data_IF_889748448985
#
_entry.id   IF_889748448985
#
_cell.length_a   1.000
_cell.length_b   1.000
_cell.length_c   1.000
_cell.angle_alpha   90.00
_cell.angle_beta   90.00
_cell.angle_gamma   90.00
#
_symmetry.space_group_name_H-M   'P 1'
#
loop_
_entity.id
_entity.type
_entity.pdbx_description
1 polymer ?
#
# COMPACT_ATOMS: atom_id res chain seq x y z
N UNK A 1 4.16 -22.57 2.83
CA UNK A 1 3.41 -22.12 3.83
C UNK A 1 4.08 -20.16 3.91
N UNK A 2 2.95 -19.61 3.30
CA UNK A 2 3.42 -18.09 3.55
C UNK A 2 4.17 -17.50 4.79
N UNK A 3 5.26 -16.99 4.37
CA UNK A 3 6.19 -16.09 5.31
C UNK A 3 5.21 -15.06 5.97
N UNK A 4 5.30 -15.02 7.34
CA UNK A 4 4.75 -14.09 8.50
C UNK A 4 5.01 -12.74 7.66
N UNK A 5 5.51 -12.20 7.21
CA UNK A 5 6.17 -11.01 6.85
C UNK A 5 5.55 -10.29 5.70
N UNK A 6 5.30 -11.53 4.61
CA UNK A 6 4.31 -11.77 3.53
C UNK A 6 2.82 -11.60 3.63
N UNK A 7 2.53 -12.12 4.55
CA UNK A 7 0.84 -11.97 5.09
C UNK A 7 0.87 -10.83 5.98
N UNK A 8 1.40 -10.11 6.63
CA UNK A 8 1.61 -8.32 6.94
C UNK A 8 1.38 -7.60 5.81
N UNK A 9 2.64 -7.87 4.73
CA UNK A 9 2.41 -7.00 3.83
C UNK A 9 1.34 -6.70 3.09
N UNK A 10 0.52 -8.28 2.86
CA UNK A 10 -0.82 -8.50 1.92
C UNK A 10 -1.63 -7.27 3.06
N UNK A 11 -2.08 -8.26 4.27
CA UNK A 11 -3.05 -7.99 4.97
C UNK A 11 -3.06 -6.21 5.20
N UNK A 12 -1.62 -5.84 5.36
CA UNK A 12 -1.73 -3.83 5.55
C UNK A 12 -2.29 -3.25 4.55
N UNK A 13 -1.92 -3.75 3.05
CA UNK A 13 -1.88 -3.35 1.71
C UNK A 13 -3.80 -3.42 1.93
N UNK A 14 -3.81 -4.46 1.23
CA UNK A 14 -5.43 -5.07 1.45
C UNK A 14 -6.29 -3.89 2.48
N UNK A 15 -5.90 -4.04 3.48
CA UNK A 15 -6.73 -2.51 4.43
C UNK A 15 -6.51 -1.12 4.38
N UNK A 16 -5.50 -0.57 3.54
CA UNK A 16 -5.42 0.37 3.30
C UNK A 16 -5.70 0.77 2.44
N UNK A 17 -4.89 1.18 0.84
CA UNK A 17 -4.72 1.84 -0.43
C UNK A 17 -5.91 0.83 -1.09
N UNK A 18 -5.81 -0.08 -1.17
CA UNK A 18 -6.93 -1.31 -2.12
C UNK A 18 -8.14 -0.86 -1.17
N UNK A 19 -8.36 -1.03 0.11
CA UNK A 19 -9.73 -0.83 0.46
C UNK A 19 -10.10 0.62 0.37
N UNK A 20 -9.97 1.53 0.32
CA UNK A 20 -10.03 2.89 0.15
C UNK A 20 -11.54 2.96 -1.12
N UNK A 21 -12.55 3.71 -0.56
CA UNK A 21 -13.39 3.59 -1.37
C UNK A 21 -13.66 5.61 -1.79
N UNK A 22 -14.91 5.66 -2.48
CA UNK A 22 -15.01 7.52 -2.84
C UNK A 22 -15.48 8.12 -1.24
N UNK A 23 -16.47 6.58 -0.33
CA UNK A 23 -17.48 6.93 0.74
C UNK A 23 -16.14 6.36 1.89
N UNK A 24 -14.82 5.97 1.72
CA UNK A 24 -14.08 5.41 3.03
C UNK A 24 -13.01 5.34 2.92
N UNK A 25 -12.30 6.29 3.60
CA UNK A 25 -11.09 6.32 3.74
C UNK A 25 -10.80 5.97 4.92
N UNK A 26 -9.56 4.43 4.72
CA UNK A 26 -8.71 4.33 5.87
C UNK A 26 -7.61 4.90 6.48
N UNK A 27 -7.69 6.12 5.97
CA UNK A 27 -6.42 6.84 6.02
C UNK A 27 -6.85 7.91 7.22
N UNK A 28 -5.50 8.31 8.48
CA UNK A 28 -6.13 9.59 8.65
C UNK A 28 -5.14 10.56 8.43
N UNK A 29 -5.48 11.79 8.54
CA UNK A 29 -4.57 13.10 8.33
C UNK A 29 -3.40 13.14 8.63
N UNK A 30 -2.24 13.24 8.50
CA UNK A 30 -0.81 13.39 9.25
C UNK A 30 0.34 14.85 9.00
N UNK A 31 1.26 15.02 10.02
CA UNK A 31 1.39 15.78 10.04
C UNK A 31 3.18 16.43 8.88
N UNK A 32 3.37 14.55 8.88
CA UNK A 32 4.67 14.87 8.15
C UNK A 32 4.31 14.42 6.59
N UNK A 33 3.18 13.76 6.45
CA UNK A 33 2.69 13.25 5.51
C UNK A 33 1.43 13.65 5.29
N UNK A 34 1.10 13.40 4.07
CA UNK A 34 -0.75 14.32 3.98
C UNK A 34 -1.99 13.40 4.62
N UNK A 35 -1.29 12.23 4.94
CA UNK A 35 -1.96 11.24 4.87
C UNK A 35 -1.49 9.73 5.82
N UNK A 36 -1.97 8.98 7.00
CA UNK A 36 -0.93 7.92 7.60
C UNK A 36 -2.34 6.96 7.73
N UNK A 37 -1.76 5.38 7.51
CA UNK A 37 -2.83 4.72 7.64
C UNK A 37 -1.40 3.86 9.28
N UNK A 38 -2.09 2.82 10.14
CA UNK A 38 -1.24 2.23 10.64
C UNK A 38 -2.65 0.69 11.41
N UNK A 39 -2.08 -0.12 11.73
CA UNK A 39 -2.79 -1.90 11.47
C UNK A 39 -1.95 -2.33 12.47
N UNK A 40 -2.02 -2.76 13.44
CA UNK A 40 -1.44 -4.38 14.28
C UNK A 40 -2.24 -5.33 14.03
N UNK A 41 -0.89 -6.31 13.27
CA UNK A 41 -1.21 -7.55 12.91
C UNK A 41 0.14 -8.38 13.31
N UNK A 42 -0.77 -9.39 14.31
CA UNK A 42 -0.01 -10.32 15.41
C UNK A 42 0.96 -9.84 15.88
N UNK A 43 2.41 -9.93 15.62
CA UNK A 43 3.41 -9.35 16.38
C UNK A 43 4.52 -7.79 15.77
N UNK A 44 3.03 -7.61 14.55
CA UNK A 44 3.62 -6.12 13.96
C UNK A 44 2.70 -5.29 13.85
N UNK A 45 3.47 -4.50 13.21
CA UNK A 45 2.55 -3.07 13.23
C UNK A 45 3.06 -2.77 11.76
N UNK A 46 1.61 -2.53 10.59
CA UNK A 46 2.55 -2.07 9.75
C UNK A 46 1.75 -0.48 9.56
N UNK A 47 2.61 0.36 8.75
CA UNK A 47 2.26 1.37 8.55
C UNK A 47 2.65 1.98 7.37
N UNK A 48 1.35 2.67 6.83
CA UNK A 48 1.49 2.97 4.92
C UNK A 48 1.06 4.64 5.06
N UNK A 49 2.25 5.73 4.74
CA UNK A 49 2.19 7.18 4.62
C UNK A 49 2.07 7.51 3.18
N UNK A 50 1.57 8.57 2.81
CA UNK A 50 1.69 8.98 1.53
C UNK A 50 1.35 10.74 1.36
N UNK A 51 2.00 11.36 0.45
CA UNK A 51 1.92 12.58 0.40
C UNK A 51 1.68 12.88 -1.28
N UNK A 52 0.76 14.01 -1.89
CA UNK A 52 0.29 14.67 -2.96
C UNK A 52 -0.58 13.40 -3.63
N UNK A 53 -0.66 13.34 -5.25
CA UNK A 53 -1.77 12.66 -5.68
C UNK A 53 -0.59 12.93 -6.97
N UNK A 54 0.09 13.67 -7.83
CA UNK A 54 0.52 14.02 -8.82
C UNK A 54 1.41 14.97 -8.79
N UNK A 55 2.65 15.34 -8.52
CA UNK A 55 3.46 13.61 -7.94
C UNK A 55 2.98 13.17 -6.64
N UNK A 56 3.41 11.86 -6.25
CA UNK A 56 2.96 10.97 -5.65
C UNK A 56 4.14 10.85 -4.43
N UNK A 57 4.20 10.74 -3.36
CA UNK A 57 5.29 9.89 -2.49
C UNK A 57 4.81 9.56 -1.12
N UNK A 58 5.54 8.00 -1.08
CA UNK A 58 4.77 7.24 0.07
C UNK A 58 5.83 6.34 0.80
N UNK A 59 5.79 6.01 1.87
CA UNK A 59 6.39 4.93 2.71
C UNK A 59 5.58 4.01 3.28
N UNK A 60 5.83 2.56 2.71
CA UNK A 60 5.12 1.39 3.86
C UNK A 60 6.36 0.72 4.61
N UNK A 61 5.31 0.71 5.96
CA UNK A 61 7.04 0.25 7.28
C UNK A 61 6.44 -0.72 7.92
N UNK A 62 7.15 -1.69 8.21
CA UNK A 62 6.78 -2.23 9.10
C UNK A 62 7.77 -2.63 10.37
N UNK A 63 6.54 -3.03 11.63
CA UNK A 63 7.82 -2.78 13.21
C UNK A 63 7.83 -3.60 13.53
N UNK A 64 8.31 -4.75 14.05
CA UNK A 64 7.87 -5.35 15.38
C UNK A 64 7.63 -5.13 16.05
N UNK A 65 6.96 -5.72 17.12
CA UNK A 65 6.41 -4.72 18.55
C UNK A 65 7.56 -4.93 19.49
N UNK A 66 7.78 -5.58 19.91
CA UNK A 66 8.78 -6.34 21.18
C UNK A 66 9.90 -5.68 21.21
N UNK A 67 11.00 -5.46 20.01
CA UNK A 67 12.10 -5.18 19.62
C UNK A 67 11.93 -3.70 19.37
N UNK A 68 10.79 -3.26 18.62
CA UNK A 68 10.39 -1.71 18.48
C UNK A 68 10.93 -1.53 17.12
N UNK A 69 11.95 -2.92 16.32
CA UNK A 69 12.67 -2.78 15.20
C UNK A 69 11.58 -2.69 13.79
N UNK A 70 12.23 -1.30 13.08
CA UNK A 70 11.47 -1.58 11.54
C UNK A 70 12.33 -2.72 10.99
N UNK A 71 11.39 -3.62 10.65
CA UNK A 71 12.01 -5.31 9.72
C UNK A 71 11.97 -5.51 8.09
N UNK A 72 11.02 -4.29 7.81
CA UNK A 72 10.96 -4.20 6.17
C UNK A 72 10.58 -2.76 5.94
N UNK A 73 10.91 -1.81 5.21
CA UNK A 73 10.57 -0.32 4.05
C UNK A 73 10.32 -0.83 3.04
N UNK A 74 9.33 -0.35 2.48
CA UNK A 74 9.58 0.40 1.23
C UNK A 74 8.88 1.80 0.75
N UNK A 75 9.81 2.64 0.27
CA UNK A 75 9.19 3.92 -0.56
C UNK A 75 9.12 3.79 -1.51
N UNK A 76 8.41 4.40 -1.86
CA UNK A 76 7.45 4.85 -3.02
C UNK A 76 6.88 5.90 -3.91
N UNK A 77 7.73 6.37 -5.02
CA UNK A 77 7.77 8.13 -5.96
C UNK A 77 7.01 7.80 -7.30
N UNK A 78 6.58 8.40 -7.81
CA UNK A 78 5.86 9.05 -8.94
C UNK A 78 5.49 9.64 -9.48
N UNK A 79 4.79 10.06 -10.55
CA UNK A 79 3.90 10.76 -11.17
C UNK A 79 3.39 10.55 -12.83
N UNK A 80 2.26 10.98 -13.02
CA UNK A 80 1.96 11.05 -14.51
C UNK A 80 2.70 12.15 -15.39
N UNK A 81 3.14 11.45 -16.89
CA UNK A 81 3.45 13.18 -17.69
C UNK A 81 2.48 13.79 -18.06
N UNK A 82 2.72 14.95 -17.91
CA UNK A 82 1.84 15.75 -18.61
C UNK A 82 1.07 15.64 -19.92
N UNK A 83 1.95 14.86 -20.67
CA UNK A 83 1.80 14.35 -21.97
C UNK A 83 0.99 12.95 -21.50
N UNK A 84 0.29 12.23 -20.97
CA UNK A 84 -0.16 11.34 -21.17
C UNK A 84 -1.81 11.83 -21.78
N UNK A 85 -2.04 10.92 -22.57
CA UNK A 85 -3.22 10.94 -22.95
C UNK A 85 -4.79 10.71 -21.80
N UNK A 86 -4.48 9.68 -21.18
CA UNK A 86 -4.92 9.17 -19.86
C UNK A 86 -4.76 9.82 -18.71
N UNK A 87 -6.27 9.82 -17.77
CA UNK A 87 -5.83 10.93 -16.85
C UNK A 87 -5.34 10.24 -15.51
N UNK A 88 -4.73 10.80 -14.37
CA UNK A 88 -4.05 10.31 -13.65
C UNK A 88 -5.28 9.53 -12.55
N UNK A 89 -6.20 10.05 -12.76
CA UNK A 89 -7.16 9.11 -11.44
C UNK A 89 -7.45 7.61 -12.43
N UNK A 90 -8.15 7.78 -13.77
CA UNK A 90 -7.58 6.47 -14.32
C UNK A 90 -6.75 5.50 -14.02
N UNK A 91 -5.21 5.95 -14.52
CA UNK A 91 -4.17 5.31 -13.75
C UNK A 91 -3.99 4.68 -12.97
N UNK A 92 -4.59 5.54 -11.36
CA UNK A 92 -4.60 5.23 -10.21
C UNK A 92 -5.47 4.13 -10.13
N UNK A 93 -6.60 4.39 -10.50
CA UNK A 93 -7.50 3.57 -10.27
C UNK A 93 -7.07 2.05 -10.82
N UNK A 94 -6.38 1.85 -11.95
CA UNK A 94 -6.33 0.70 -13.03
C UNK A 94 -5.10 -0.15 -11.82
N UNK A 95 -4.13 1.19 -11.32
CA UNK A 95 -2.66 0.16 -10.48
C UNK A 95 -3.11 -0.11 -9.38
N UNK A 96 -4.54 0.16 -8.36
CA UNK A 96 -5.39 -0.12 -7.24
C UNK A 96 -6.09 -1.30 -7.46
N UNK A 97 -6.59 -1.29 -8.70
CA UNK A 97 -7.59 -2.65 -8.92
C UNK A 97 -6.56 -3.57 -9.33
N UNK A 98 -5.60 -3.89 -9.76
CA UNK A 98 -4.30 -4.68 -10.44
C UNK A 98 -3.57 -4.94 -9.04
N UNK A 99 -3.32 -3.96 -8.23
CA UNK A 99 -2.62 -4.32 -7.07
C UNK A 99 -3.64 -4.92 -5.91
N UNK A 100 -4.93 -4.83 -6.16
CA UNK A 100 -5.84 -6.10 -5.31
C UNK A 100 -5.89 -6.80 -5.45
N UNK A 101 -6.07 -7.22 -7.16
CA UNK A 101 -6.12 -8.48 -7.72
C UNK A 101 -5.20 -9.62 -7.80
N UNK A 102 -4.37 -8.69 -7.66
CA UNK A 102 -2.70 -9.34 -7.25
C UNK A 102 -2.93 -10.34 -5.84
N UNK A 103 -2.96 -8.83 -5.33
CA UNK A 103 -2.90 -9.28 -3.16
C UNK A 103 -4.25 -11.03 -3.65
N UNK A 104 -5.21 -10.51 -4.14
CA UNK A 104 -6.20 -11.77 -3.52
C UNK A 104 -5.92 -13.08 -4.22
N UNK A 105 -6.12 -12.64 -5.74
CA UNK A 105 -6.27 -13.61 -6.76
C UNK A 105 -4.55 -14.31 -7.25
N UNK A 106 -3.68 -13.98 -6.55
CA UNK A 106 -2.36 -14.72 -6.89
C UNK A 106 -2.16 -15.53 -5.75
N UNK A 107 -3.04 -16.42 -5.00
CA UNK A 107 -2.62 -17.05 -3.45
C UNK A 107 -1.70 -16.57 -2.74
N UNK A 108 -2.03 -15.25 -2.52
CA UNK A 108 -1.36 -14.44 -1.97
C UNK A 108 0.10 -14.49 -1.85
N UNK A 109 0.83 -15.24 -3.04
CA UNK A 109 2.39 -14.82 -3.34
C UNK A 109 2.54 -13.78 -4.11
N UNK A 110 3.64 -12.62 -3.12
CA UNK A 110 4.10 -12.01 -3.88
C UNK A 110 4.88 -11.60 -4.92
N UNK A 111 5.74 -12.89 -5.07
CA UNK A 111 6.21 -12.90 -6.21
C UNK A 111 5.95 -14.06 -7.59
N UNK A 112 4.75 -14.05 -7.46
CA UNK A 112 3.79 -14.40 -8.33
C UNK A 112 3.14 -13.28 -9.53
N UNK A 113 3.45 -13.70 -10.79
CA UNK A 113 2.95 -12.59 -11.76
C UNK A 113 1.69 -12.97 -11.86
N UNK A 114 0.64 -11.95 -12.25
CA UNK A 114 -0.68 -12.20 -12.79
C UNK A 114 -0.64 -12.22 -13.82
N UNK A 115 -0.93 -13.24 -14.41
CA UNK A 115 -1.05 -14.07 -15.63
C UNK A 115 -2.30 -13.66 -16.35
N UNK A 116 -2.81 -12.91 -17.45
CA UNK A 116 -4.06 -12.79 -18.18
C UNK A 116 -4.21 -14.22 -18.70
#
# INVERSE_FOLDING_TARGET
MLDILQKVIIEGRLSCYVKKTKDFNPYIKSDVYDWEFKKEINQYIFKDSYRGFNPYAGVEIIIEKESNKVVWICDYVGYVLDTCPIDANQIYDFLKEARGKHLVECKFNLFLNFTF
#
